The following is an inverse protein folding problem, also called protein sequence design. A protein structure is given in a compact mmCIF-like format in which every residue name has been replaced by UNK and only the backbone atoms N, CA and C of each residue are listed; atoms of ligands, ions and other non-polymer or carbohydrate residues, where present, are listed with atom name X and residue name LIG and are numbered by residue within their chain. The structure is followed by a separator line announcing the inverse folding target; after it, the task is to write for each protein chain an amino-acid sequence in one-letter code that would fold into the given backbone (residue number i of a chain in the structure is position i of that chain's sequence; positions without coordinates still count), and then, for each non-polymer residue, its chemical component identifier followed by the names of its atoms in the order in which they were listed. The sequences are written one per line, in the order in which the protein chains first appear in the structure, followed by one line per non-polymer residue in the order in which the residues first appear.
data_IF_570256371319
#
_entry.id   IF_570256371319
#
_cell.length_a   1.000
_cell.length_b   1.000
_cell.length_c   1.000
_cell.angle_alpha   90.00
_cell.angle_beta   90.00
_cell.angle_gamma   90.00
#
_symmetry.space_group_name_H-M   'P 1'
#
loop_
_entity.id
_entity.type
_entity.pdbx_description
1 polymer ?
#
# COMPACT_ATOMS: atom_id res chain seq x y z
N UNK A 1 1.62 -19.32 10.13
CA UNK A 1 1.58 -18.10 9.48
C UNK A 1 0.59 -16.86 9.58
N UNK A 2 0.87 -15.80 10.39
CA UNK A 2 -0.55 -15.09 10.33
C UNK A 2 -0.58 -14.39 8.90
N UNK A 3 -1.41 -14.02 7.83
CA UNK A 3 -1.61 -13.51 6.86
C UNK A 3 -1.82 -12.32 7.07
N UNK A 4 -0.74 -11.48 6.87
CA UNK A 4 -1.16 -10.16 6.77
C UNK A 4 -2.13 -9.21 6.04
N UNK A 5 -2.91 -8.18 6.71
CA UNK A 5 -4.16 -7.89 5.93
C UNK A 5 -3.50 -6.69 4.71
N UNK A 6 -4.19 -6.91 3.58
CA UNK A 6 -4.31 -5.86 2.07
C UNK A 6 -5.32 -5.09 2.33
N UNK A 7 -4.72 -4.08 2.00
CA UNK A 7 -5.86 -2.60 2.24
C UNK A 7 -6.05 -2.24 0.75
N UNK A 8 -7.54 -1.83 0.00
CA UNK A 8 -7.19 -1.02 -0.87
C UNK A 8 -6.99 0.26 -0.31
N UNK A 9 -6.91 1.02 -2.00
CA UNK A 9 -6.90 2.37 -2.11
C UNK A 9 -7.83 3.30 -0.95
N UNK A 10 -9.21 3.10 -0.96
CA UNK A 10 -9.99 3.81 -0.36
C UNK A 10 -9.66 3.46 1.40
N UNK A 11 -9.81 2.16 1.71
CA UNK A 11 -9.94 1.72 3.26
C UNK A 11 -8.57 2.13 3.78
N UNK A 12 -6.81 2.68 3.19
CA UNK A 12 -5.60 3.70 3.24
C UNK A 12 -5.82 4.67 3.75
N UNK A 13 -6.55 5.67 2.53
CA UNK A 13 -7.30 6.68 2.63
C UNK A 13 -7.96 7.06 3.95
N UNK A 14 -9.23 6.29 4.70
CA UNK A 14 -10.13 6.03 5.69
C UNK A 14 -9.16 6.02 6.23
N UNK A 15 -7.86 4.99 7.00
CA UNK A 15 -7.17 4.54 8.29
C UNK A 15 -6.49 5.83 8.36
N UNK A 16 -5.43 6.21 7.16
CA UNK A 16 -4.79 7.55 7.59
C UNK A 16 -5.67 9.06 7.62
N UNK A 17 -6.70 9.13 7.40
CA UNK A 17 -7.47 10.46 7.26
C UNK A 17 -7.86 10.71 5.57
N UNK A 18 -8.61 11.13 5.34
CA UNK A 18 -9.11 11.54 3.92
C UNK A 18 -8.69 12.72 3.88
N UNK A 19 -8.96 14.00 4.28
CA UNK A 19 -7.81 15.23 4.37
C UNK A 19 -6.22 15.05 4.36
N UNK A 20 -5.57 13.55 5.31
CA UNK A 20 -4.20 13.52 4.89
C UNK A 20 -4.13 13.17 3.74
N UNK A 21 -4.42 12.18 3.38
CA UNK A 21 -4.06 11.21 1.92
C UNK A 21 -4.78 11.60 0.98
N UNK A 22 -4.34 12.38 0.15
CA UNK A 22 -5.15 12.65 -1.14
C UNK A 22 -5.31 11.60 -1.81
N UNK A 23 -6.32 11.55 -3.09
CA UNK A 23 -6.13 10.43 -3.73
C UNK A 23 -5.17 10.14 -4.82
N UNK A 24 -4.69 11.42 -5.51
CA UNK A 24 -3.50 10.91 -6.05
C UNK A 24 -2.57 10.51 -5.58
N UNK A 25 -2.09 10.96 -4.81
CA UNK A 25 -0.84 10.18 -3.18
C UNK A 25 -1.05 9.17 -3.10
N UNK A 26 -2.09 8.47 -2.92
CA UNK A 26 -2.67 7.71 -2.53
C UNK A 26 -2.49 6.05 -3.82
N UNK A 27 -2.89 6.55 -5.01
CA UNK A 27 -2.71 5.79 -5.88
C UNK A 27 -1.42 6.00 -6.66
N UNK A 28 -0.26 7.01 -6.45
CA UNK A 28 1.30 7.23 -6.38
C UNK A 28 1.51 6.16 -5.50
N UNK A 29 1.34 6.24 -4.49
CA UNK A 29 1.66 5.12 -2.92
C UNK A 29 1.64 3.92 -4.02
N UNK A 30 -0.06 3.53 -3.84
CA UNK A 30 0.10 2.60 -4.74
C UNK A 30 0.77 1.50 -5.62
N UNK A 31 1.07 2.87 -7.04
CA UNK A 31 2.08 2.02 -7.90
C UNK A 31 3.02 1.71 -7.21
N UNK A 32 3.49 2.30 -6.79
CA UNK A 32 5.33 2.53 -6.05
C UNK A 32 5.02 0.74 -4.81
N UNK A 33 4.25 0.69 -3.81
CA UNK A 33 4.24 -0.06 -3.03
C UNK A 33 2.95 -0.74 -2.80
N UNK A 34 2.28 -0.80 -3.55
CA UNK A 34 1.16 -2.01 -3.86
C UNK A 34 1.34 -3.18 -5.16
N UNK A 35 0.25 -3.86 -5.32
CA UNK A 35 0.12 -4.59 -6.29
C UNK A 35 -1.02 -4.72 -6.52
N UNK A 36 -1.28 -5.02 -8.27
CA UNK A 36 -2.95 -5.53 -8.43
C UNK A 36 -3.89 -6.69 -8.31
N UNK A 37 -4.44 -6.46 -7.80
CA UNK A 37 -5.23 -7.80 -7.39
C UNK A 37 -6.80 -7.42 -8.24
N UNK A 38 -6.85 -8.43 -9.44
CA UNK A 38 -7.56 -8.17 -10.49
C UNK A 38 -7.26 -6.45 -11.08
N UNK A 39 -8.56 -6.01 -11.16
CA UNK A 39 -8.73 -4.65 -11.23
C UNK A 39 -8.34 -3.86 -10.12
N UNK A 40 -7.94 -3.64 -9.12
CA UNK A 40 -7.83 -3.01 -7.83
C UNK A 40 -6.58 -2.90 -7.63
N UNK A 41 -6.19 -2.13 -7.01
CA UNK A 41 -4.81 -1.66 -6.45
C UNK A 41 -4.81 -1.99 -4.67
N UNK A 42 -4.19 -2.53 -4.23
CA UNK A 42 -4.04 -3.23 -2.80
C UNK A 42 -2.53 -2.81 -2.17
N UNK A 43 -2.43 -2.43 -0.61
CA UNK A 43 -1.31 -1.86 -0.27
C UNK A 43 -1.22 -3.31 0.69
N UNK A 44 -0.23 -3.81 0.85
CA UNK A 44 0.03 -4.57 2.14
C UNK A 44 0.13 -3.68 3.79
N UNK A 45 -0.13 -4.63 4.56
CA UNK A 45 -0.22 -3.89 6.26
C UNK A 45 0.78 -2.88 6.32
N UNK A 46 2.48 -3.32 5.91
CA UNK A 46 3.64 -2.76 6.11
C UNK A 46 3.68 -0.92 6.18
N UNK A 47 2.91 -1.05 5.13
CA UNK A 47 2.96 0.14 3.96
C UNK A 47 2.05 1.43 4.44
N UNK A 48 1.09 0.38 5.28
CA UNK A 48 -0.04 1.05 5.45
C UNK A 48 0.20 1.54 7.32
N UNK A 49 1.04 0.57 7.81
CA UNK A 49 1.83 0.99 9.10
C UNK A 49 2.55 2.06 9.13
N UNK A 50 3.70 1.96 8.01
CA UNK A 50 4.67 3.06 7.61
C UNK A 50 3.72 4.49 7.96
N UNK A 51 2.89 4.61 6.78
CA UNK A 51 2.43 5.30 6.48
C UNK A 51 1.70 6.26 7.92
N UNK A 52 1.01 5.49 8.94
CA UNK A 52 0.25 5.78 10.52
C UNK A 52 1.17 5.73 11.18
N UNK A 53 2.91 5.42 11.23
CA UNK A 53 3.57 5.94 11.88
C UNK A 53 4.86 7.21 11.34
N UNK A 54 4.08 7.95 10.53
CA UNK A 54 4.96 9.14 10.01
C UNK A 54 5.90 8.90 9.06
N UNK A 55 6.53 7.16 8.68
CA UNK A 55 7.46 7.25 8.14
C UNK A 55 6.84 6.75 6.32
N UNK A 56 8.10 6.84 5.45
CA UNK A 56 7.77 6.41 4.77
C UNK A 56 8.25 5.13 4.47
N UNK A 57 7.23 4.31 3.36
CA UNK A 57 7.47 3.10 3.40
C UNK A 57 8.86 3.09 2.42
N UNK A 58 9.48 1.75 3.36
CA UNK A 58 10.53 1.59 2.08
C UNK A 58 10.16 0.80 0.86
N UNK A 59 11.04 1.40 -0.14
CA UNK A 59 11.30 0.50 -1.19
C UNK A 59 11.31 -1.14 -1.11
N UNK A 60 10.09 -1.39 -1.37
CA UNK A 60 10.31 -3.16 -1.59
C UNK A 60 11.41 -3.25 -3.24
N UNK A 61 12.35 -3.84 -3.48
CA UNK A 61 12.65 -4.16 -5.09
C UNK A 61 11.61 -5.26 -5.37
N UNK A 62 11.00 -5.02 -6.13
CA UNK A 62 10.26 -5.45 -7.02
C UNK A 62 10.66 -7.13 -7.29
N UNK A 63 11.97 -6.96 -7.45
CA UNK A 63 12.89 -8.58 -7.51
C UNK A 63 12.99 -10.03 -6.54
N UNK A 64 11.50 -10.01 -6.21
CA UNK A 64 11.04 -11.23 -5.26
C UNK A 64 9.97 -12.02 -5.79
N UNK A 65 9.73 -12.11 -6.85
CA UNK A 65 8.73 -13.52 -7.43
C UNK A 65 8.78 -13.32 -8.60
N UNK A 66 9.46 -13.18 -9.72
CA UNK A 66 9.26 -14.02 -11.24
C UNK A 66 10.47 -15.25 -11.55
N UNK A 67 9.41 -16.26 -12.05
CA UNK A 67 10.12 -17.42 -12.45
C UNK A 67 11.26 -17.94 -13.14
N UNK A 68 11.45 -18.93 -12.67
CA UNK A 68 12.74 -19.69 -13.13
C UNK A 68 11.70 -20.67 -14.20
#
# INVERSE_FOLDING_TARGET
MEKKPLYTVEQVRRLVGIDVLGRDVAYKLARTHGFRLGKRWVLPARVVEALMDGRLPEEEDPAGQGGA
#
